data_IF_280099834558
#
_entry.id   IF_280099834558
#
_cell.length_a   1.000
_cell.length_b   1.000
_cell.length_c   1.000
_cell.angle_alpha   90.00
_cell.angle_beta   90.00
_cell.angle_gamma   90.00
#
_symmetry.space_group_name_H-M   'P 1'
#
loop_
_entity.id
_entity.type
_entity.pdbx_description
1 polymer ?
#
# COMPACT_ATOMS: atom_id res chain seq x y z
N UNK A 1 -54.36 -37.25 -48.42
CA UNK A 1 -54.80 -37.51 -47.43
C UNK A 1 -53.74 -36.13 -46.67
N UNK A 2 -54.09 -35.26 -46.03
CA UNK A 2 -52.97 -34.22 -45.64
C UNK A 2 -52.50 -34.75 -43.95
N UNK A 3 -51.13 -34.38 -44.01
CA UNK A 3 -50.34 -34.10 -43.01
C UNK A 3 -50.56 -32.70 -41.82
N UNK A 4 -50.91 -33.55 -40.89
CA UNK A 4 -51.26 -32.81 -39.43
C UNK A 4 -49.91 -31.80 -38.52
N UNK A 5 -49.52 -31.04 -39.18
CA UNK A 5 -48.02 -30.65 -38.11
C UNK A 5 -48.29 -29.88 -37.04
N UNK A 6 -48.31 -30.78 -35.83
CA UNK A 6 -48.07 -30.04 -34.95
C UNK A 6 -46.88 -28.94 -34.47
N UNK A 7 -47.69 -27.83 -34.12
CA UNK A 7 -46.98 -26.54 -33.38
C UNK A 7 -46.78 -26.75 -32.01
N UNK A 8 -45.41 -26.51 -32.21
CA UNK A 8 -44.67 -26.39 -30.75
C UNK A 8 -44.98 -25.46 -29.53
N UNK A 9 -46.09 -26.05 -28.76
CA UNK A 9 -46.36 -24.84 -27.30
C UNK A 9 -44.85 -24.57 -26.59
N UNK A 10 -44.44 -23.18 -27.24
CA UNK A 10 -43.29 -22.27 -26.69
C UNK A 10 -44.22 -21.62 -25.14
N UNK A 11 -43.88 -22.18 -24.25
CA UNK A 11 -43.92 -21.48 -22.82
C UNK A 11 -45.14 -20.71 -22.54
N UNK A 12 -45.88 -20.94 -21.38
CA UNK A 12 -46.55 -20.05 -20.96
C UNK A 12 -45.67 -18.77 -20.04
N UNK A 13 -46.26 -17.85 -20.87
CA UNK A 13 -45.48 -16.16 -20.65
C UNK A 13 -46.62 -15.68 -19.41
N UNK A 14 -45.89 -15.97 -17.85
CA UNK A 14 -46.68 -15.46 -16.76
C UNK A 14 -45.71 -14.31 -16.49
N UNK A 15 -46.17 -13.16 -16.71
CA UNK A 15 -45.66 -11.71 -16.52
C UNK A 15 -45.42 -12.00 -14.44
N UNK A 16 -44.60 -10.96 -14.26
CA UNK A 16 -44.46 -10.45 -13.26
C UNK A 16 -45.72 -9.43 -12.44
N UNK A 17 -45.76 -10.00 -11.30
CA UNK A 17 -46.93 -9.16 -10.28
C UNK A 17 -45.94 -7.35 -10.01
N UNK A 18 -46.68 -6.65 -9.23
CA UNK A 18 -46.14 -5.41 -9.09
C UNK A 18 -45.31 -5.54 -7.85
N UNK A 19 -45.27 -6.30 -7.42
CA UNK A 19 -44.91 -6.62 -5.52
C UNK A 19 -43.63 -7.51 -6.21
N UNK A 20 -43.45 -8.12 -6.77
CA UNK A 20 -42.38 -9.10 -7.17
C UNK A 20 -41.26 -7.92 -8.02
N UNK A 21 -41.73 -6.69 -8.94
CA UNK A 21 -41.15 -5.62 -9.37
C UNK A 21 -40.63 -4.92 -8.17
N UNK A 22 -41.50 -4.56 -7.18
CA UNK A 22 -41.19 -3.82 -6.29
C UNK A 22 -40.17 -4.12 -5.43
N UNK A 23 -40.34 -5.63 -5.08
CA UNK A 23 -38.80 -6.36 -4.01
C UNK A 23 -37.69 -6.44 -4.72
N UNK A 24 -37.90 -6.62 -5.90
CA UNK A 24 -36.80 -6.73 -7.36
C UNK A 24 -36.11 -5.33 -6.98
N UNK A 25 -36.59 -4.54 -7.03
CA UNK A 25 -36.29 -3.26 -7.41
C UNK A 25 -35.29 -2.28 -5.83
N UNK A 26 -35.87 -2.89 -5.04
CA UNK A 26 -35.63 -2.37 -3.48
C UNK A 26 -34.42 -3.43 -3.31
N UNK A 27 -33.44 -4.55 -3.62
CA UNK A 27 -32.68 -5.49 -3.47
C UNK A 27 -31.80 -4.72 -4.86
N UNK A 28 -32.20 -4.24 -5.78
CA UNK A 28 -30.92 -3.95 -6.92
C UNK A 28 -30.59 -2.48 -6.34
N UNK A 29 -31.26 -1.65 -5.84
CA UNK A 29 -31.26 -0.26 -5.03
C UNK A 29 -30.08 -0.27 -4.00
N UNK A 30 -30.19 -1.48 -3.11
CA UNK A 30 -29.16 -1.66 -2.23
C UNK A 30 -28.07 -2.32 -3.01
N UNK A 31 -27.58 -2.77 -3.98
CA UNK A 31 -26.54 -3.78 -4.56
C UNK A 31 -26.28 -2.29 -5.12
N UNK A 32 -26.76 -1.29 -6.43
CA UNK A 32 -26.18 -0.78 -6.51
C UNK A 32 -25.33 0.12 -5.39
N UNK A 33 -25.89 0.54 -4.06
CA UNK A 33 -24.95 1.71 -3.05
C UNK A 33 -23.51 0.70 -2.46
N UNK A 34 -24.20 -0.62 -2.38
CA UNK A 34 -22.84 -1.55 -2.14
C UNK A 34 -21.90 -1.38 -2.91
N UNK A 35 -21.94 -1.85 -4.81
CA UNK A 35 -20.80 -1.51 -5.36
C UNK A 35 -20.41 -0.08 -5.67
N UNK A 36 -21.13 0.50 -5.59
CA UNK A 36 -20.29 2.43 -5.65
C UNK A 36 -19.39 2.15 -3.79
N UNK A 37 -20.00 1.95 -3.31
CA UNK A 37 -18.82 1.98 -2.55
C UNK A 37 -17.37 1.00 -2.44
N UNK A 38 -17.92 -0.12 -2.87
CA UNK A 38 -17.05 -0.85 -3.16
C UNK A 38 -15.86 -0.09 -4.19
N UNK A 39 -16.19 0.34 -5.22
CA UNK A 39 -15.56 0.51 -6.07
C UNK A 39 -14.69 1.80 -5.93
N UNK A 40 -15.01 2.81 -4.68
CA UNK A 40 -14.59 4.03 -4.19
C UNK A 40 -13.05 3.44 -3.55
N UNK A 41 -13.27 1.99 -2.71
CA UNK A 41 -12.31 1.75 -1.74
C UNK A 41 -10.96 0.70 -2.72
N UNK A 42 -11.82 0.46 -3.95
CA UNK A 42 -10.80 -0.31 -4.78
C UNK A 42 -9.81 1.05 -5.29
N UNK A 43 -10.17 1.69 -5.78
CA UNK A 43 -9.49 3.06 -6.35
C UNK A 43 -8.80 3.74 -5.91
N UNK A 44 -8.99 3.70 -4.20
CA UNK A 44 -8.20 3.91 -3.27
C UNK A 44 -6.66 3.10 -2.83
N UNK A 45 -7.25 1.44 -2.79
CA UNK A 45 -6.21 0.60 -2.36
C UNK A 45 -4.97 0.21 -3.98
N UNK A 46 -5.69 0.35 -5.03
CA UNK A 46 -5.05 0.42 -6.29
C UNK A 46 -3.93 2.20 -5.93
N UNK A 47 -4.33 3.26 -5.74
CA UNK A 47 -3.50 4.22 -5.20
C UNK A 47 -2.42 3.61 -4.09
N UNK A 48 -2.95 3.50 -3.05
CA UNK A 48 -1.90 2.06 -2.38
C UNK A 48 -0.94 1.54 -2.73
N UNK A 49 -1.36 0.80 -3.62
CA UNK A 49 -0.70 -0.25 -4.37
C UNK A 49 0.62 0.23 -5.01
N UNK A 50 -0.13 1.34 -5.86
CA UNK A 50 0.98 2.21 -6.64
C UNK A 50 2.28 2.75 -5.95
N UNK A 51 1.38 3.37 -4.78
CA UNK A 51 2.68 4.40 -4.33
C UNK A 51 3.66 3.28 -3.21
N UNK A 52 2.94 1.97 -2.43
CA UNK A 52 3.46 1.33 -2.10
C UNK A 52 5.14 0.38 -3.07
N UNK A 53 4.61 0.85 -4.09
CA UNK A 53 5.05 0.01 -5.58
C UNK A 53 6.50 0.99 -5.53
N UNK A 54 5.91 2.00 -5.96
CA UNK A 54 7.16 3.48 -6.02
C UNK A 54 8.44 3.62 -4.65
N UNK A 55 7.91 3.68 -3.65
CA UNK A 55 8.26 3.75 -2.26
C UNK A 55 9.35 2.52 -2.32
N UNK A 56 8.79 1.05 -2.53
CA UNK A 56 9.66 -0.42 -2.27
C UNK A 56 10.81 -0.06 -3.61
N UNK A 57 10.93 0.39 -4.56
CA UNK A 57 11.69 0.82 -5.53
C UNK A 57 12.36 1.82 -4.94
N UNK A 58 12.20 3.07 -4.57
CA UNK A 58 13.14 3.67 -3.85
C UNK A 58 14.11 3.58 -2.25
N UNK A 59 13.62 2.88 -1.70
CA UNK A 59 13.82 2.19 -0.20
C UNK A 59 14.66 1.16 -0.85
N UNK A 60 14.94 -0.13 -1.79
CA UNK A 60 16.05 -1.07 -2.81
C UNK A 60 16.96 -0.30 -2.96
N UNK A 61 16.94 1.11 -3.93
CA UNK A 61 18.02 1.56 -4.68
C UNK A 61 18.53 2.33 -3.55
N UNK A 62 17.98 2.55 -2.43
CA UNK A 62 18.91 3.32 -1.21
C UNK A 62 19.61 2.30 -0.92
N UNK A 63 18.81 1.08 -0.07
CA UNK A 63 19.75 -0.45 0.05
C UNK A 63 21.05 -0.69 -0.35
N UNK A 64 20.64 -0.81 -1.86
CA UNK A 64 21.73 -1.36 -2.58
C UNK A 64 23.15 -0.20 -2.81
N UNK A 65 22.75 1.38 -2.66
CA UNK A 65 23.59 2.47 -2.86
C UNK A 65 24.03 2.18 -1.32
N UNK A 66 24.14 1.82 -0.43
CA UNK A 66 24.20 1.40 1.13
C UNK A 66 25.19 0.62 0.94
N UNK A 67 24.55 -0.52 0.24
CA UNK A 67 25.82 -1.90 0.00
C UNK A 67 27.21 -1.76 -1.09
N UNK A 68 26.91 -0.83 -1.63
CA UNK A 68 28.00 -0.42 -2.66
C UNK A 68 29.26 0.49 -1.75
N UNK A 69 28.66 0.92 -0.42
CA UNK A 69 29.66 2.01 0.14
C UNK A 69 30.99 0.61 0.85
N UNK A 70 32.10 1.55 1.57
CA UNK A 70 32.81 0.72 2.33
C UNK A 70 32.53 0.32 3.67
N UNK A 71 32.10 -0.82 4.44
CA UNK A 71 31.67 -0.94 6.05
C UNK A 71 32.34 0.17 6.75
N UNK A 72 33.76 0.68 6.93
CA UNK A 72 33.57 1.51 8.01
C UNK A 72 33.35 2.96 8.31
N UNK A 73 32.79 3.29 6.85
CA UNK A 73 31.50 4.48 7.10
C UNK A 73 30.30 4.47 6.70
N UNK A 74 29.65 2.98 6.48
CA UNK A 74 28.38 3.00 6.50
C UNK A 74 27.43 3.86 7.61
N UNK A 75 28.15 3.69 8.74
CA UNK A 75 27.47 4.15 9.95
C UNK A 75 27.55 5.79 9.69
N UNK A 76 28.94 6.29 9.95
CA UNK A 76 28.92 7.31 9.93
C UNK A 76 27.99 8.45 8.75
N UNK A 77 27.96 7.67 7.67
CA UNK A 77 27.24 8.26 6.15
C UNK A 77 25.62 8.36 5.83
N UNK A 78 25.39 7.00 6.74
CA UNK A 78 23.77 6.85 6.22
C UNK A 78 23.06 6.28 7.61
N UNK A 79 23.47 6.23 9.23
CA UNK A 79 22.67 6.87 9.94
C UNK A 79 22.42 7.95 10.56
N UNK A 80 20.36 7.21 10.32
CA UNK A 80 19.20 8.32 10.59
C UNK A 80 19.45 9.75 9.24
N UNK A 81 20.02 9.23 8.01
CA UNK A 81 20.03 9.92 6.78
C UNK A 81 18.63 10.04 6.33
N UNK A 82 17.73 10.94 5.73
CA UNK A 82 17.05 11.08 5.44
C UNK A 82 16.87 10.99 3.62
N UNK A 83 16.27 10.94 3.05
CA UNK A 83 16.62 10.57 1.56
C UNK A 83 14.77 10.86 0.66
N UNK A 84 14.35 12.16 -0.04
CA UNK A 84 13.49 11.99 -1.12
C UNK A 84 13.16 11.21 -2.02
N UNK A 85 12.41 10.42 -2.25
CA UNK A 85 11.77 9.31 -3.38
C UNK A 85 11.10 10.41 -4.44
N UNK A 86 11.62 9.86 -5.84
CA UNK A 86 11.29 10.53 -6.67
C UNK A 86 9.59 9.84 -7.04
N UNK A 87 9.10 10.41 -7.59
CA UNK A 87 7.29 10.32 -7.92
C UNK A 87 6.22 9.78 -6.74
N UNK A 88 7.10 10.63 -5.42
CA UNK A 88 6.19 10.28 -3.95
C UNK A 88 6.36 11.55 -3.20
N UNK A 89 5.16 11.52 -2.68
CA UNK A 89 5.16 13.17 -1.66
C UNK A 89 6.00 12.22 -0.85
N UNK A 90 7.02 11.72 -0.06
CA UNK A 90 7.27 10.98 1.19
C UNK A 90 8.72 11.69 1.53
N UNK A 91 9.30 10.71 2.28
CA UNK A 91 10.83 10.66 3.04
C UNK A 91 10.78 9.33 3.30
N UNK A 92 11.82 9.25 2.64
CA UNK A 92 12.64 8.37 3.68
C UNK A 92 13.98 8.11 4.62
N UNK A 93 13.93 7.12 5.44
CA UNK A 93 15.17 7.13 6.24
C UNK A 93 15.89 5.79 6.44
N UNK A 94 17.74 5.96 6.50
CA UNK A 94 18.06 4.74 6.92
C UNK A 94 18.48 4.31 8.57
N UNK A 95 18.69 3.69 8.83
CA UNK A 95 19.04 3.39 10.28
C UNK A 95 20.24 2.33 10.36
N UNK A 96 21.16 2.59 10.69
CA UNK A 96 22.37 1.67 10.99
C UNK A 96 22.29 1.16 12.41
N UNK A 97 22.60 -0.07 12.55
CA UNK A 97 22.78 -0.49 13.75
C UNK A 97 24.25 -1.63 13.64
N UNK A 98 25.22 -1.05 14.72
CA UNK A 98 26.19 -1.80 14.54
C UNK A 98 26.73 -2.02 15.85
N UNK A 99 25.76 -2.87 16.78
CA UNK A 99 25.74 -3.49 18.00
C UNK A 99 27.05 -4.77 17.48
N UNK A 100 26.67 -5.01 16.78
CA UNK A 100 28.18 -5.97 16.12
C UNK A 100 28.95 -5.97 15.11
N UNK A 101 30.26 -5.53 16.15
CA UNK A 101 31.08 -5.70 15.19
C UNK A 101 31.71 -5.93 13.59
N UNK A 102 31.11 -6.86 13.39
CA UNK A 102 31.27 -8.08 11.81
C UNK A 102 30.23 -8.18 11.43
N UNK A 103 28.94 -7.56 11.76
CA UNK A 103 27.40 -7.56 10.78
C UNK A 103 26.85 -6.14 10.86
N UNK A 104 26.54 -5.32 10.03
CA UNK A 104 26.00 -4.19 10.38
C UNK A 104 24.75 -4.34 10.02
N UNK A 105 23.42 -4.26 10.78
CA UNK A 105 22.13 -4.35 10.17
C UNK A 105 21.99 -2.59 10.09
N UNK A 106 20.74 -2.64 8.35
CA UNK A 106 20.56 -1.32 8.03
C UNK A 106 19.15 -1.68 7.34
N UNK A 107 18.28 -0.45 8.38
CA UNK A 107 16.85 -0.51 8.37
C UNK A 107 16.34 0.63 7.23
N UNK A 108 16.06 0.56 6.08
CA UNK A 108 15.39 1.76 5.19
C UNK A 108 13.93 1.78 5.46
N UNK A 109 13.18 2.34 5.79
CA UNK A 109 11.96 2.83 5.96
C UNK A 109 11.73 4.20 5.02
N UNK A 110 10.33 4.16 4.75
CA UNK A 110 9.79 5.00 3.63
C UNK A 110 8.36 5.48 4.31
N UNK A 111 8.31 6.53 5.01
CA UNK A 111 6.80 7.08 4.82
C UNK A 111 6.68 8.29 3.93
N UNK A 112 5.05 8.32 3.50
CA UNK A 112 4.67 9.04 2.83
C UNK A 112 3.05 9.25 2.59
N UNK A 113 2.97 10.52 2.12
CA UNK A 113 1.39 11.35 1.91
C UNK A 113 0.51 10.68 0.57
N UNK A 114 -0.82 9.83 0.61
CA UNK A 114 -1.23 9.89 -0.41
C UNK A 114 -2.48 10.60 -0.54
N UNK A 115 -3.20 10.88 -1.33
CA UNK A 115 -3.78 12.09 -2.54
C UNK A 115 -5.22 12.82 -1.11
N UNK A 116 -5.29 12.02 -0.09
CA UNK A 116 -6.54 12.59 0.60
C UNK A 116 -5.67 12.96 2.15
N UNK A 117 -4.50 13.12 2.00
CA UNK A 117 -3.74 13.20 3.09
C UNK A 117 -3.41 12.49 4.25
N UNK A 118 -3.93 10.94 3.70
CA UNK A 118 -3.43 10.48 4.66
C UNK A 118 -2.33 9.81 4.44
N UNK A 119 -1.28 9.56 5.64
CA UNK A 119 -0.04 9.59 5.99
C UNK A 119 0.65 8.02 6.08
N UNK A 120 0.81 7.26 5.60
CA UNK A 120 1.40 6.25 5.78
C UNK A 120 3.09 5.70 6.32
N UNK A 121 3.31 5.31 7.46
CA UNK A 121 4.54 5.04 8.08
C UNK A 121 4.33 6.00 9.03
N UNK A 122 5.23 5.80 10.32
CA UNK A 122 5.11 6.93 11.62
C UNK A 122 5.62 8.28 11.63
N UNK A 123 5.81 8.74 10.34
CA UNK A 123 6.31 10.51 9.78
C UNK A 123 5.50 10.90 9.26
N UNK A 124 4.84 11.99 10.70
CA UNK A 124 3.49 12.47 10.50
C UNK A 124 3.88 14.04 9.83
N UNK A 125 4.83 14.17 9.28
CA UNK A 125 5.23 15.69 8.82
C UNK A 125 6.09 15.74 7.60
N UNK A 126 6.66 14.39 7.75
CA UNK A 126 6.85 13.86 6.56
C UNK A 126 8.86 14.80 6.32
N UNK A 127 9.41 14.48 7.59
CA UNK A 127 10.83 15.77 7.75
C UNK A 127 12.17 14.82 8.12
N UNK A 128 11.72 13.36 8.26
CA UNK A 128 12.81 12.03 8.11
C UNK A 128 13.39 12.61 9.52
N UNK A 129 12.51 13.37 10.62
CA UNK A 129 13.14 13.57 12.13
C UNK A 129 12.22 12.46 12.61
N UNK A 130 12.51 12.74 14.29
CA UNK A 130 11.76 12.14 14.87
C UNK A 130 11.51 13.63 15.92
N UNK A 131 9.85 13.30 15.80
CA UNK A 131 9.35 15.03 16.24
C UNK A 131 8.28 13.95 17.41
N UNK A 132 7.52 14.64 18.83
CA UNK A 132 7.11 14.62 19.14
C UNK A 132 5.63 14.09 18.93
N UNK A 133 5.50 12.61 18.76
CA UNK A 133 3.96 11.92 18.62
C UNK A 133 4.75 11.34 17.83
N UNK A 134 5.61 10.71 17.31
CA UNK A 134 6.28 9.60 16.37
C UNK A 134 6.38 8.41 17.63
N UNK A 135 7.34 7.33 16.27
CA UNK A 135 7.47 6.45 17.20
C UNK A 135 6.98 5.97 18.45
N UNK A 136 5.47 5.92 18.43
CA UNK A 136 4.44 5.61 19.65
C UNK A 136 4.23 4.56 19.60
N UNK A 137 3.62 3.49 18.61
CA UNK A 137 3.52 2.13 18.37
C UNK A 137 4.70 1.14 19.24
N UNK A 138 5.92 1.30 18.71
CA UNK A 138 6.65 0.39 19.13
C UNK A 138 8.42 1.08 19.16
N UNK A 139 8.68 1.51 20.48
CA UNK A 139 9.00 2.53 20.58
C UNK A 139 10.75 2.16 20.49
N UNK A 140 11.14 2.33 19.09
CA UNK A 140 12.71 1.60 18.76
C UNK A 140 13.72 2.63 18.44
N UNK A 141 13.32 3.70 18.66
CA UNK A 141 14.34 4.75 17.51
C UNK A 141 14.25 4.66 16.28
N UNK A 142 13.03 3.96 15.36
CA UNK A 142 13.02 4.04 14.28
C UNK A 142 11.69 4.74 13.87
N UNK A 143 11.92 5.26 12.58
CA UNK A 143 10.32 6.16 12.10
C UNK A 143 10.02 4.65 11.39
N UNK A 144 8.92 3.68 11.91
CA UNK A 144 8.05 2.68 11.18
C UNK A 144 7.26 2.81 10.07
N UNK A 145 7.48 1.90 8.80
CA UNK A 145 6.31 2.09 8.02
C UNK A 145 6.14 0.54 6.92
N UNK A 146 5.03 0.52 6.73
CA UNK A 146 5.03 -1.10 6.06
C UNK A 146 5.53 -0.63 4.26
N UNK A 147 6.65 0.21 4.32
CA UNK A 147 7.78 0.34 2.94
C UNK A 147 9.00 0.59 3.79
N UNK A 148 9.35 -1.18 4.21
CA UNK A 148 10.33 -1.13 5.32
C UNK A 148 11.52 -2.53 4.26
N UNK A 149 12.87 -1.97 4.33
CA UNK A 149 13.85 -3.13 4.18
C UNK A 149 14.78 -3.12 4.75
N UNK A 150 15.11 -4.43 5.50
CA UNK A 150 16.12 -4.67 6.29
C UNK A 150 16.81 -5.59 6.01
N UNK A 151 18.06 -5.27 5.62
CA UNK A 151 19.34 -5.74 5.16
C UNK A 151 20.53 -6.01 6.12
N UNK A 152 21.81 -7.08 6.15
CA UNK A 152 22.69 -7.04 6.64
C UNK A 152 23.76 -6.80 5.86
N UNK A 153 24.71 -6.31 6.12
CA UNK A 153 26.19 -6.27 5.70
C UNK A 153 27.47 -6.62 6.53
N UNK A 154 27.68 -7.53 5.95
CA UNK A 154 29.47 -8.01 6.83
C UNK A 154 30.50 -7.69 6.60
N UNK A 155 31.67 -7.56 7.65
CA UNK A 155 32.95 -6.91 6.93
C UNK A 155 33.59 -8.11 6.28
N UNK A 156 34.41 -7.35 5.43
CA UNK A 156 34.51 -8.22 4.79
C UNK A 156 36.20 -8.78 4.56
#
# INVERSE_FOLDING_TARGET
>A
MPTVRKTGNFLSSRGFTLMELMIAALVLALVLVGLLASYISCMQLTELMRNTSVAMNAIQAKAEEIKGHTYANIKAEYDRVSFTPSGLNGIGVSYVDDTNPELIKITVSLSWRQSRGLIIGEDRNLNGQWDTGEDTLIVNNSLDSPAAIVTYIAEK
#
